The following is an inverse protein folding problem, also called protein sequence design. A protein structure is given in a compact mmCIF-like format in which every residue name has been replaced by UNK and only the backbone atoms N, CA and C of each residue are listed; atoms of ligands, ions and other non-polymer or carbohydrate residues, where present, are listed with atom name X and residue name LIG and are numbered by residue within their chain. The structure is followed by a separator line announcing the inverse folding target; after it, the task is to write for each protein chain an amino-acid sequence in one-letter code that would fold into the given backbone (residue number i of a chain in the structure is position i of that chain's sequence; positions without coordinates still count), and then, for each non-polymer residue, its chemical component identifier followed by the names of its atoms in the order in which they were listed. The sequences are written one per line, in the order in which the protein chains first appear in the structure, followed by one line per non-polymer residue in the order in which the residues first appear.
data_IF_074488081061
#
_entry.id   IF_074488081061
#
_cell.length_a   1.000
_cell.length_b   1.000
_cell.length_c   1.000
_cell.angle_alpha   90.00
_cell.angle_beta   90.00
_cell.angle_gamma   90.00
#
_symmetry.space_group_name_H-M   'P 1'
#
loop_
_entity.id
_entity.type
_entity.pdbx_description
1 polymer ?
#
# COMPACT_ATOMS: atom_id res chain seq x y z
N UNK A 1 -17.03 -14.39 25.08
CA UNK A 1 -15.56 -14.56 25.24
C UNK A 1 -15.07 -14.72 23.78
N UNK A 2 -13.87 -13.89 23.71
CA UNK A 2 -13.47 -13.23 22.28
C UNK A 2 -11.83 -13.28 22.47
N UNK A 3 -11.48 -14.43 21.41
CA UNK A 3 -10.21 -14.28 21.36
C UNK A 3 -9.14 -13.21 20.52
N UNK A 4 -8.29 -12.66 21.09
CA UNK A 4 -7.84 -11.56 20.25
C UNK A 4 -6.38 -12.12 19.30
N UNK A 5 -6.05 -11.34 18.54
CA UNK A 5 -4.66 -11.38 17.80
C UNK A 5 -4.11 -10.28 17.45
N UNK A 6 -3.23 -10.30 17.56
CA UNK A 6 -2.05 -9.05 17.33
C UNK A 6 -1.13 -8.61 16.82
N UNK A 7 -0.73 -8.38 15.57
CA UNK A 7 0.53 -8.67 14.26
C UNK A 7 0.58 -7.26 14.01
N UNK A 8 1.96 -7.06 13.12
CA UNK A 8 2.18 -6.25 13.06
C UNK A 8 2.58 -6.34 11.10
N UNK A 9 1.90 -5.44 10.07
CA UNK A 9 2.46 -5.27 8.82
C UNK A 9 3.56 -4.50 8.01
N UNK A 10 4.23 -5.06 7.33
CA UNK A 10 5.41 -4.71 6.67
C UNK A 10 4.94 -3.39 5.48
N UNK A 11 5.97 -2.26 5.46
CA UNK A 11 5.34 -1.58 4.54
C UNK A 11 6.02 -1.51 3.78
N UNK A 12 6.79 -2.33 2.83
CA UNK A 12 7.34 -2.55 1.92
C UNK A 12 6.68 -3.13 0.49
N UNK A 13 5.65 -2.79 0.10
CA UNK A 13 4.45 -2.71 -0.75
C UNK A 13 5.26 -1.58 -1.59
N UNK A 14 5.20 -2.52 -3.58
CA UNK A 14 6.10 -1.95 -4.00
C UNK A 14 4.64 -1.60 -5.29
N UNK A 15 4.91 -1.15 -6.56
CA UNK A 15 4.53 -1.08 -7.84
C UNK A 15 4.17 -2.50 -8.36
N UNK A 16 2.88 -2.91 -8.37
CA UNK A 16 2.80 -4.28 -8.81
C UNK A 16 2.19 -5.09 -7.34
N UNK A 17 2.21 -4.49 -7.04
CA UNK A 17 1.94 -5.43 -5.60
C UNK A 17 0.41 -5.00 -4.98
N UNK A 18 -0.18 -6.47 -5.03
CA UNK A 18 -1.55 -6.88 -4.78
C UNK A 18 -2.25 -6.96 -3.12
N UNK A 19 -0.72 -7.49 -2.68
CA UNK A 19 -0.98 -8.21 -0.75
C UNK A 19 -0.52 -7.18 -0.34
N UNK A 20 -1.26 -7.75 1.25
CA UNK A 20 0.00 -7.01 2.30
C UNK A 20 -0.05 -8.17 3.10
N UNK A 21 1.52 -8.23 3.48
CA UNK A 21 1.68 -9.10 4.26
C UNK A 21 2.14 -8.59 5.76
N UNK A 22 1.04 -9.32 6.32
CA UNK A 22 1.15 -8.99 7.91
C UNK A 22 1.98 -10.05 8.26
N UNK A 23 2.46 -10.33 9.43
CA UNK A 23 3.27 -11.55 10.79
C UNK A 23 2.61 -11.00 12.09
N UNK A 24 1.53 -12.16 12.01
CA UNK A 24 0.51 -12.53 13.72
C UNK A 24 1.95 -12.62 14.55
N UNK A 25 2.09 -11.91 15.89
CA UNK A 25 2.68 -11.99 16.67
C UNK A 25 2.15 -12.93 17.95
N UNK A 26 1.24 -12.37 18.16
CA UNK A 26 0.25 -13.03 19.44
C UNK A 26 -0.87 -13.31 19.49
N UNK A 27 -1.41 -13.84 19.88
CA UNK A 27 -2.81 -15.07 19.78
C UNK A 27 -3.52 -14.85 21.52
N UNK A 28 -3.83 -14.08 22.34
CA UNK A 28 -4.73 -14.37 23.24
C UNK A 28 -5.63 -15.21 23.54
N UNK A 29 -5.63 -15.91 24.13
CA UNK A 29 -7.16 -16.59 24.90
C UNK A 29 -8.06 -15.83 25.08
N UNK A 30 -9.75 -16.54 25.54
CA UNK A 30 -10.46 -15.78 26.21
C UNK A 30 -10.13 -15.99 27.77
N UNK A 31 -9.61 -16.86 28.45
CA UNK A 31 -8.68 -17.24 29.57
C UNK A 31 -7.28 -16.98 29.46
N UNK A 32 -7.06 -15.60 29.13
CA UNK A 32 -5.73 -14.43 29.19
C UNK A 32 -4.49 -15.89 29.01
N UNK A 33 -4.59 -16.88 28.48
CA UNK A 33 -3.39 -17.68 27.78
C UNK A 33 -2.57 -16.77 26.54
N UNK A 34 -1.67 -16.73 26.24
CA UNK A 34 -0.79 -16.22 25.63
C UNK A 34 0.32 -16.86 24.76
N UNK A 35 -0.20 -17.09 23.37
CA UNK A 35 0.29 -18.05 22.67
C UNK A 35 1.28 -16.90 21.50
N UNK A 36 2.55 -17.36 21.65
CA UNK A 36 3.35 -16.54 20.26
C UNK A 36 3.05 -17.62 19.18
N UNK A 37 2.55 -16.64 18.18
CA UNK A 37 2.98 -17.85 16.74
C UNK A 37 3.61 -17.26 15.59
N UNK A 38 4.50 -15.94 15.77
CA UNK A 38 5.33 -15.81 14.73
C UNK A 38 5.46 -16.24 13.37
N UNK A 39 4.03 -16.32 12.61
CA UNK A 39 3.59 -16.93 11.41
C UNK A 39 2.66 -15.94 10.14
N UNK A 40 3.31 -16.09 9.24
CA UNK A 40 2.73 -15.10 8.24
C UNK A 40 1.50 -14.93 7.87
N UNK A 41 0.85 -14.39 6.92
CA UNK A 41 -0.26 -14.15 7.01
C UNK A 41 -0.80 -15.02 5.41
N UNK A 42 -1.97 -15.46 6.05
CA UNK A 42 -2.79 -15.67 4.26
C UNK A 42 -3.78 -15.57 3.98
N UNK A 43 -4.20 -15.39 2.47
CA UNK A 43 -5.44 -15.52 2.04
C UNK A 43 -6.22 -16.72 2.53
N UNK A 44 -7.69 -16.61 2.23
CA UNK A 44 -8.83 -17.61 2.40
C UNK A 44 -8.13 -19.04 1.47
N UNK A 45 -8.07 -18.85 0.65
CA UNK A 45 -7.04 -20.19 -0.26
C UNK A 45 -5.84 -20.41 0.13
N UNK A 46 -5.24 -20.15 1.46
CA UNK A 46 -3.77 -20.69 1.99
C UNK A 46 -2.66 -19.59 0.96
N UNK A 47 -3.22 -18.70 -0.15
CA UNK A 47 -1.87 -17.69 -0.63
C UNK A 47 -1.18 -16.67 0.03
N UNK A 48 0.01 -16.79 -0.01
CA UNK A 48 0.49 -15.77 1.18
C UNK A 48 0.48 -14.46 1.03
N UNK A 49 -0.43 -13.48 1.87
CA UNK A 49 -0.52 -12.42 2.23
C UNK A 49 -1.97 -11.90 2.14
N UNK A 50 -2.60 -11.00 2.33
CA UNK A 50 -3.72 -10.61 2.08
C UNK A 50 -4.25 -10.03 0.66
N UNK A 51 -5.46 -9.98 -0.42
CA UNK A 51 -5.78 -9.11 -0.99
C UNK A 51 -6.18 -8.21 -0.60
N UNK A 52 -6.20 -6.65 -0.88
CA UNK A 52 -7.19 -5.54 -0.92
C UNK A 52 -6.94 -4.50 -1.83
N UNK A 53 -7.49 -3.59 -1.49
CA UNK A 53 -8.22 -2.33 -2.85
C UNK A 53 -6.70 -1.51 -2.87
N UNK A 54 -6.29 -1.65 -4.22
CA UNK A 54 -5.16 -1.17 -4.58
C UNK A 54 -5.77 0.37 -4.99
N UNK A 55 -5.01 1.50 -4.33
CA UNK A 55 -4.81 2.95 -5.12
C UNK A 55 -3.49 3.07 -5.55
N UNK A 56 -2.90 3.14 -6.79
CA UNK A 56 -2.24 3.61 -7.38
C UNK A 56 -2.15 4.51 -7.17
N UNK A 57 -2.88 5.82 -6.53
CA UNK A 57 -2.30 6.98 -6.89
C UNK A 57 -1.70 7.72 -8.06
N UNK A 58 -2.47 7.63 -9.10
CA UNK A 58 -2.10 7.86 -10.47
C UNK A 58 -2.43 9.41 -10.37
N UNK A 59 -3.22 9.78 -10.16
CA UNK A 59 -3.51 11.66 -9.85
C UNK A 59 -2.24 12.19 -9.11
N UNK A 60 -1.33 11.66 -8.05
CA UNK A 60 -0.48 12.27 -7.53
C UNK A 60 0.64 11.76 -8.91
N UNK A 61 0.45 10.46 -9.38
CA UNK A 61 1.70 10.01 -10.28
C UNK A 61 1.92 11.27 -11.02
N UNK A 62 0.51 11.44 -11.45
CA UNK A 62 0.64 12.06 -13.50
C UNK A 62 0.22 13.81 -12.72
N UNK A 63 -0.24 13.70 -12.02
CA UNK A 63 -1.28 15.26 -11.85
C UNK A 63 -0.37 16.36 -12.19
N UNK A 64 0.78 16.21 -10.86
CA UNK A 64 1.84 17.90 -11.19
C UNK A 64 2.41 18.10 -12.64
N UNK A 65 3.00 16.73 -13.71
CA UNK A 65 3.62 16.46 -14.57
C UNK A 65 2.41 16.95 -15.65
N UNK A 66 1.21 16.76 -15.93
CA UNK A 66 0.53 16.97 -16.22
C UNK A 66 -0.13 19.02 -16.35
N UNK A 67 -0.05 19.26 -15.31
CA UNK A 67 -0.25 20.49 -14.92
C UNK A 67 1.08 21.23 -15.53
N UNK A 68 2.05 20.65 -15.06
CA UNK A 68 2.96 21.77 -16.08
C UNK A 68 3.21 21.65 -17.73
N UNK A 69 2.82 20.38 -18.07
CA UNK A 69 2.47 20.18 -19.77
C UNK A 69 1.43 20.90 -20.17
N UNK A 70 0.54 21.02 -19.33
CA UNK A 70 -0.50 22.27 -19.51
C UNK A 70 -0.59 23.34 -19.40
N UNK A 71 0.41 23.84 -18.29
CA UNK A 71 0.75 25.04 -18.53
C UNK A 71 1.71 25.76 -19.92
N UNK A 72 3.38 24.75 -19.93
CA UNK A 72 4.08 24.88 -21.31
C UNK A 72 2.50 25.21 -22.16
N UNK A 73 2.11 24.17 -23.13
CA UNK A 73 1.44 24.47 -23.91
C UNK A 73 0.51 25.40 -23.98
N UNK A 74 0.22 26.32 -23.09
CA UNK A 74 -1.06 27.46 -22.55
C UNK A 74 0.33 28.62 -22.99
N UNK A 75 1.67 28.23 -22.46
CA UNK A 75 2.83 29.78 -22.91
C UNK A 75 3.13 29.85 -24.26
N UNK A 76 2.93 28.19 -24.76
CA UNK A 76 3.60 27.98 -26.22
C UNK A 76 2.87 28.77 -27.64
N UNK A 77 0.98 28.47 -27.26
CA UNK A 77 0.23 29.27 -27.48
C UNK A 77 0.37 30.38 -27.90
N UNK A 78 0.09 31.29 -26.15
CA UNK A 78 0.21 32.25 -26.20
C UNK A 78 1.27 33.47 -27.18
N UNK A 79 2.62 32.30 -27.02
CA UNK A 79 3.48 32.86 -28.20
C UNK A 79 2.85 33.02 -29.16
N UNK A 80 2.57 31.93 -30.20
CA UNK A 80 2.52 32.00 -31.23
C UNK A 80 0.94 32.56 -31.80
N UNK A 81 0.24 33.29 -31.21
CA UNK A 81 -0.69 33.69 -31.14
C UNK A 81 0.05 35.79 -31.25
N UNK A 82 0.89 35.77 -30.55
CA UNK A 82 1.15 37.57 -30.34
C UNK A 82 2.29 37.58 -31.18
N UNK A 83 2.00 37.81 -32.48
CA UNK A 83 3.07 38.40 -33.68
C UNK A 83 3.07 39.57 -33.62
N UNK A 84 2.64 40.20 -32.80
CA UNK A 84 3.04 41.68 -32.63
C UNK A 84 3.53 42.02 -31.35
N UNK A 85 3.76 41.36 -30.49
CA UNK A 85 4.52 41.67 -29.10
C UNK A 85 5.76 40.51 -29.23
N UNK A 86 7.25 40.89 -28.87
CA UNK A 86 8.02 40.02 -29.00
C UNK A 86 8.04 39.91 -27.28
N UNK A 87 7.09 38.67 -27.04
CA UNK A 87 7.60 38.09 -26.16
C UNK A 87 8.18 36.96 -26.64
N UNK A 88 9.26 37.17 -26.77
CA UNK A 88 9.95 35.51 -26.86
C UNK A 88 9.74 34.35 -25.87
N UNK A 89 8.78 34.01 -26.00
CA UNK A 89 8.56 32.78 -25.30
C UNK A 89 10.13 31.50 -25.61
N UNK A 90 10.70 32.13 -24.87
CA UNK A 90 12.25 31.67 -25.17
C UNK A 90 12.41 30.33 -25.39
N UNK A 91 12.95 29.20 -25.93
CA UNK A 91 12.78 28.01 -26.23
C UNK A 91 13.42 27.44 -24.76
N UNK A 92 14.08 28.04 -24.21
CA UNK A 92 14.82 27.93 -22.84
C UNK A 92 13.60 27.80 -22.00
N UNK A 93 12.21 28.33 -22.39
CA UNK A 93 11.34 27.89 -21.17
C UNK A 93 10.24 26.90 -21.30
N UNK A 94 10.28 26.47 -22.90
CA UNK A 94 9.87 25.09 -22.87
C UNK A 94 10.79 24.05 -22.23
N UNK A 95 12.16 24.32 -22.86
CA UNK A 95 13.05 22.90 -22.59
C UNK A 95 12.78 22.82 -21.05
N UNK A 96 13.26 23.84 -20.58
CA UNK A 96 12.84 23.98 -18.74
C UNK A 96 11.70 23.30 -18.22
N UNK A 97 10.71 23.53 -18.93
CA UNK A 97 9.39 22.66 -18.82
C UNK A 97 9.17 21.48 -18.25
N UNK A 98 9.58 21.04 -19.94
CA UNK A 98 9.35 19.17 -20.01
C UNK A 98 10.88 18.69 -19.09
N UNK A 99 11.76 19.95 -18.40
CA UNK A 99 12.89 18.95 -17.74
C UNK A 99 12.38 18.95 -15.89
N UNK A 100 11.53 20.14 -15.78
CA UNK A 100 10.60 19.80 -14.47
C UNK A 100 9.57 18.72 -14.54
N UNK A 101 8.93 18.77 -15.61
CA UNK A 101 7.79 17.24 -15.83
C UNK A 101 8.43 16.22 -15.65
N UNK A 102 9.60 15.71 -16.43
CA UNK A 102 10.22 14.90 -16.47
C UNK A 102 10.50 14.20 -15.14
N UNK A 103 11.24 15.53 -14.41
CA UNK A 103 12.22 15.36 -13.05
C UNK A 103 11.18 15.01 -11.75
N UNK A 104 9.55 15.83 -12.16
CA UNK A 104 8.33 14.95 -10.99
C UNK A 104 8.05 14.25 -11.68
N UNK A 105 7.93 13.56 -12.50
CA UNK A 105 7.47 12.05 -13.18
C UNK A 105 8.49 11.16 -12.81
N UNK A 106 9.85 11.06 -12.86
CA UNK A 106 10.65 10.65 -12.14
C UNK A 106 10.93 10.00 -10.62
N UNK A 107 10.48 11.31 -10.05
CA UNK A 107 10.66 11.39 -8.16
C UNK A 107 9.06 10.50 -8.24
N UNK A 108 7.86 10.39 -9.03
CA UNK A 108 6.52 10.30 -8.74
C UNK A 108 6.47 8.61 -9.02
N UNK A 109 7.17 8.34 -9.79
CA UNK A 109 6.99 6.81 -10.29
C UNK A 109 7.20 5.92 -9.27
N UNK A 110 8.11 6.13 -8.43
CA UNK A 110 8.65 5.50 -6.79
C UNK A 110 7.81 5.27 -5.86
N UNK A 111 6.96 5.89 -6.19
CA UNK A 111 5.48 5.94 -5.04
C UNK A 111 4.75 5.33 -5.02
N UNK A 112 5.03 3.86 -3.79
CA UNK A 112 4.44 3.31 -3.55
C UNK A 112 2.74 3.47 -3.32
N UNK A 113 2.41 2.27 -4.09
CA UNK A 113 0.56 1.91 -3.57
C UNK A 113 -0.11 1.98 -2.55
N UNK A 114 -0.91 2.25 -2.18
CA UNK A 114 -1.61 2.02 -0.91
C UNK A 114 -2.68 0.60 -1.02
N UNK A 115 -2.50 -0.06 0.15
CA UNK A 115 -3.26 -1.29 -0.29
C UNK A 115 -4.80 -1.15 0.94
N UNK A 116 -6.09 -1.06 0.70
CA UNK A 116 -6.55 -0.85 1.69
C UNK A 116 -7.56 -2.14 2.21
N UNK A 117 -7.49 -2.50 3.13
CA UNK A 117 -8.19 -3.61 4.04
C UNK A 117 -9.10 -3.22 4.51
N UNK A 118 -11.01 -3.34 4.30
CA UNK A 118 -11.97 -2.96 5.12
C UNK A 118 -12.00 -3.59 6.96
N UNK A 119 -12.69 -3.16 7.76
CA UNK A 119 -12.98 -3.38 9.19
C UNK A 119 -13.89 -4.39 8.80
N UNK A 120 -13.66 -5.80 9.74
CA UNK A 120 -14.34 -6.86 9.51
C UNK A 120 -14.29 -7.61 8.50
N UNK A 121 -13.33 -7.69 7.71
CA UNK A 121 -12.49 -8.60 6.31
C UNK A 121 -12.08 -9.72 7.41
N UNK A 122 -13.02 -10.72 6.79
CA UNK A 122 -12.01 -12.10 7.10
C UNK A 122 -11.00 -12.36 6.70
N UNK A 123 -9.93 -12.50 7.48
CA UNK A 123 -8.56 -12.58 7.07
C UNK A 123 -8.38 -14.40 7.72
N UNK A 124 -7.34 -15.46 7.52
CA UNK A 124 -7.01 -16.24 7.44
C UNK A 124 -5.58 -15.98 8.20
N UNK A 125 -4.96 -16.51 9.37
CA UNK A 125 -3.82 -17.16 10.37
C UNK A 125 -3.31 -18.62 9.72
N UNK A 126 -2.45 -18.43 9.14
CA UNK A 126 -1.94 -19.39 8.89
C UNK A 126 -0.50 -19.92 9.92
N UNK A 127 -1.05 -20.70 11.01
CA UNK A 127 0.28 -21.06 11.92
C UNK A 127 1.34 -22.18 11.42
N UNK A 128 2.37 -21.64 11.59
CA UNK A 128 3.93 -22.14 10.80
C UNK A 128 4.06 -23.03 11.93
N UNK A 129 3.86 -23.26 13.19
CA UNK A 129 4.84 -24.15 14.10
C UNK A 129 3.52 -24.64 15.18
N UNK A 130 3.95 -25.67 15.46
CA UNK A 130 3.19 -26.37 16.54
C UNK A 130 2.99 -25.85 17.65
N UNK A 131 1.75 -25.67 18.33
CA UNK A 131 1.68 -25.11 19.48
C UNK A 131 1.14 -26.31 20.57
N UNK A 132 1.88 -26.06 21.28
CA UNK A 132 1.35 -27.13 22.57
C UNK A 132 0.78 -26.43 23.59
N UNK A 133 -0.30 -27.03 24.02
CA UNK A 133 -0.88 -26.33 25.00
C UNK A 133 -1.36 -27.10 26.33
N UNK A 134 -1.13 -28.33 26.24
CA UNK A 134 -1.08 -29.23 27.87
C UNK A 134 -0.45 -29.18 29.46
N UNK A 135 0.45 -27.80 28.84
CA UNK A 135 0.96 -27.10 30.63
C UNK A 135 -0.37 -26.20 31.20
N UNK A 136 -1.60 -26.01 30.24
CA UNK A 136 -2.17 -24.51 30.71
C UNK A 136 -3.57 -25.48 30.47
N UNK A 137 -3.78 -26.10 29.76
CA UNK A 137 -5.69 -27.11 29.95
C UNK A 137 -5.50 -28.42 29.87
N UNK A 138 -6.38 -28.95 30.70
CA UNK A 138 -6.72 -30.27 31.39
C UNK A 138 -7.98 -30.97 30.56
N UNK A 139 -7.53 -31.94 30.06
CA UNK A 139 -8.95 -32.51 29.46
C UNK A 139 -9.91 -33.02 30.53
N UNK A 140 -10.94 -32.80 31.14
CA UNK A 140 -11.95 -32.94 32.37
C UNK A 140 -12.95 -33.88 31.50
N UNK A 141 -12.85 -35.54 31.79
CA UNK A 141 -13.87 -36.14 31.54
C UNK A 141 -15.06 -36.11 32.38
N UNK A 142 -16.07 -35.40 31.43
CA UNK A 142 -17.69 -35.15 32.13
C UNK A 142 -18.20 -37.01 32.36
N UNK A 143 -18.32 -37.84 33.81
CA UNK A 143 -18.75 -39.06 33.86
C UNK A 143 -20.29 -38.96 33.52
N UNK A 144 -20.59 -39.54 32.44
CA UNK A 144 -22.30 -40.01 32.32
C UNK A 144 -22.34 -41.12 33.57
#
# INVERSE_FOLDING_TARGET
MTIKVTGEYRGDVKNGDRRLQIIWDRLITPYDVVVQLQSPTTDRLGASGITGKVDNRWGLRIGSALLVSIMSDALNIAGKNSKSADVIVESDTADTSNDIAKKILEKNIDLSPIIYLREGEMINIYVADDIDLSSVYNARQLGY
#
